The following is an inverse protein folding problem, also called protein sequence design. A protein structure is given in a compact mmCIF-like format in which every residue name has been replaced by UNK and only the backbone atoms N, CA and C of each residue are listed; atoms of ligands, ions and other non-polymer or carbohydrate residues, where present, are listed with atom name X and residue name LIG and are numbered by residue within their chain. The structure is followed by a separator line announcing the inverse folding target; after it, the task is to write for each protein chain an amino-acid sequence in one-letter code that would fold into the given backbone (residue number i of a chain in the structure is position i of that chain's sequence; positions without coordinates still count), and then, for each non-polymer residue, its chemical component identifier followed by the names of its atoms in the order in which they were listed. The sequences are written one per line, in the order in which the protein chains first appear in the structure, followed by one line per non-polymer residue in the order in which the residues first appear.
data_IF_781027812069
#
_entry.id   IF_781027812069
#
_cell.length_a   1.000
_cell.length_b   1.000
_cell.length_c   1.000
_cell.angle_alpha   90.00
_cell.angle_beta   90.00
_cell.angle_gamma   90.00
#
_symmetry.space_group_name_H-M   'P 1'
#
loop_
_entity.id
_entity.type
_entity.pdbx_description
1 polymer ?
#
# COMPACT_ATOMS: atom_id res chain seq x y z
N UNK A 1 -17.53 -9.75 33.77
CA UNK A 1 -16.49 -9.33 34.66
C UNK A 1 -15.09 -9.44 33.91
N UNK A 2 -14.71 -10.23 33.48
CA UNK A 2 -13.28 -10.31 32.85
C UNK A 2 -12.71 -9.39 31.52
N UNK A 3 -14.03 -9.57 30.76
CA UNK A 3 -14.12 -8.21 29.42
C UNK A 3 -14.28 -6.88 29.94
N UNK A 4 -14.54 -6.44 31.49
CA UNK A 4 -14.24 -5.24 31.51
C UNK A 4 -13.36 -4.90 32.10
N UNK A 5 -12.80 -5.62 32.87
CA UNK A 5 -11.61 -5.51 33.37
C UNK A 5 -10.40 -5.72 32.45
N UNK A 6 -10.39 -6.27 31.18
CA UNK A 6 -9.42 -6.17 30.07
C UNK A 6 -9.69 -4.95 29.31
N UNK A 7 -10.86 -4.61 29.33
CA UNK A 7 -11.59 -3.11 28.90
C UNK A 7 -10.44 -1.93 29.67
N UNK A 8 -10.47 -2.12 30.77
CA UNK A 8 -9.84 -0.89 31.98
C UNK A 8 -8.99 -0.76 32.43
N UNK A 9 -7.77 -1.71 31.84
CA UNK A 9 -6.47 -2.50 31.40
C UNK A 9 -5.89 -1.45 30.51
N UNK A 10 -6.58 -1.94 29.09
CA UNK A 10 -5.84 -1.20 28.12
C UNK A 10 -6.54 0.06 27.99
N UNK A 11 -7.40 0.45 28.43
CA UNK A 11 -7.77 2.50 28.51
C UNK A 11 -6.52 2.42 29.62
N UNK A 12 -5.59 2.31 30.73
CA UNK A 12 -4.48 2.42 31.65
C UNK A 12 -3.27 2.22 30.95
N UNK A 13 -3.44 1.44 30.18
CA UNK A 13 -2.31 1.15 29.07
C UNK A 13 -2.15 2.28 28.22
N UNK A 14 -3.30 2.57 27.74
CA UNK A 14 -3.17 3.81 26.66
C UNK A 14 -3.20 4.87 27.12
N UNK A 15 -3.29 5.09 28.40
CA UNK A 15 -3.12 6.36 29.32
C UNK A 15 -1.64 6.79 29.41
N UNK A 16 -0.67 5.57 29.66
CA UNK A 16 0.78 5.69 30.15
C UNK A 16 1.28 5.28 29.14
N UNK A 17 0.71 5.02 27.69
CA UNK A 17 1.83 4.56 26.27
C UNK A 17 0.97 5.68 25.23
N UNK A 18 0.27 6.43 25.16
CA UNK A 18 -0.63 6.95 24.33
C UNK A 18 0.27 6.87 22.96
N UNK A 19 -1.26 6.18 22.23
CA UNK A 19 -0.72 5.91 20.31
C UNK A 19 -0.71 7.65 19.91
N UNK A 20 0.01 7.57 18.78
CA UNK A 20 0.23 8.72 18.15
C UNK A 20 -0.41 8.81 16.94
N UNK A 21 -1.29 9.73 16.36
CA UNK A 21 -1.32 9.91 14.68
C UNK A 21 -0.26 9.91 13.71
N UNK A 22 0.15 8.63 13.10
CA UNK A 22 0.86 8.47 12.02
C UNK A 22 1.19 9.48 11.02
N UNK A 23 0.22 10.57 11.01
CA UNK A 23 0.51 11.99 9.80
C UNK A 23 1.23 12.39 10.86
N UNK A 24 0.51 13.35 12.01
CA UNK A 24 0.74 14.83 12.76
C UNK A 24 1.70 14.42 14.09
N UNK A 25 1.82 13.09 14.85
CA UNK A 25 1.72 12.83 15.62
C UNK A 25 1.01 13.26 16.90
N UNK A 26 0.49 13.87 16.86
CA UNK A 26 -0.56 14.12 18.21
C UNK A 26 -0.81 12.96 18.81
N UNK A 27 -1.44 12.96 20.30
CA UNK A 27 -1.89 12.44 20.98
C UNK A 27 -3.23 11.49 20.49
N UNK A 28 -3.36 9.93 19.87
CA UNK A 28 -5.12 9.64 19.59
C UNK A 28 -5.97 9.25 21.10
N UNK A 29 -6.88 10.06 20.94
CA UNK A 29 -8.01 9.54 21.58
C UNK A 29 -8.26 8.01 21.60
N UNK A 30 -8.95 7.36 22.37
CA UNK A 30 -9.55 6.41 22.82
C UNK A 30 -10.68 5.59 21.39
N UNK A 31 -10.87 6.12 20.30
CA UNK A 31 -11.75 6.09 19.49
C UNK A 31 -10.70 6.00 18.06
N UNK A 32 -9.68 6.82 18.39
CA UNK A 32 -8.98 6.81 16.80
C UNK A 32 -7.74 5.76 17.15
N UNK A 33 -7.67 5.20 15.72
CA UNK A 33 -6.28 4.30 15.59
C UNK A 33 -5.27 4.88 15.09
N UNK A 34 -5.00 4.86 13.74
CA UNK A 34 -4.27 5.45 13.01
C UNK A 34 -3.55 6.68 13.10
N UNK A 35 -5.10 7.34 12.86
CA UNK A 35 -5.15 8.91 12.59
C UNK A 35 -5.88 9.31 13.63
N UNK A 36 -5.27 10.73 13.87
CA UNK A 36 -6.31 11.35 14.40
C UNK A 36 -7.82 12.23 13.57
N UNK A 37 -8.50 12.82 14.50
CA UNK A 37 -10.05 13.15 13.49
C UNK A 37 -9.62 14.45 12.47
N UNK A 38 -8.87 15.11 12.89
CA UNK A 38 -8.31 16.05 12.04
C UNK A 38 -7.65 15.76 10.81
N UNK A 39 -6.44 14.74 11.32
CA UNK A 39 -5.87 14.25 9.82
C UNK A 39 -6.63 13.26 8.52
N UNK A 40 -7.66 12.45 9.24
CA UNK A 40 -8.65 11.37 8.69
C UNK A 40 -9.78 12.33 7.54
N UNK A 41 -9.86 13.63 8.28
CA UNK A 41 -10.98 14.64 7.45
C UNK A 41 -10.20 15.45 6.50
N UNK A 42 -8.80 15.42 6.87
CA UNK A 42 -7.76 16.47 5.86
C UNK A 42 -7.44 15.25 4.65
N UNK A 43 -7.71 13.82 4.97
CA UNK A 43 -7.17 13.25 3.69
C UNK A 43 -7.94 13.50 2.36
N UNK A 44 -7.10 13.32 0.80
CA UNK A 44 -7.07 14.13 -0.20
C UNK A 44 -7.89 12.94 -1.18
N UNK A 45 -8.91 12.91 -0.32
CA UNK A 45 -9.47 11.56 -1.08
C UNK A 45 -9.67 11.87 -2.55
N UNK A 46 -10.23 10.84 -3.38
CA UNK A 46 -10.22 10.78 -5.07
C UNK A 46 -11.65 11.08 -5.35
N UNK A 47 -12.34 10.34 -4.86
CA UNK A 47 -13.97 9.84 -4.92
C UNK A 47 -14.56 9.76 -6.63
N UNK A 48 -13.37 9.18 -6.93
CA UNK A 48 -13.18 8.67 -8.83
C UNK A 48 -14.33 7.44 -9.27
N UNK A 49 -14.46 6.41 -8.18
CA UNK A 49 -15.63 5.56 -7.63
C UNK A 49 -16.84 5.97 -8.45
N UNK A 50 -17.18 7.47 -7.95
CA UNK A 50 -18.14 7.94 -7.88
C UNK A 50 -18.66 8.17 -10.20
N UNK A 51 -17.83 7.87 -10.74
CA UNK A 51 -17.88 8.37 -12.06
C UNK A 51 -17.59 7.29 -12.87
N UNK A 52 -18.09 6.70 -13.52
CA UNK A 52 -18.00 5.25 -14.66
C UNK A 52 -17.15 5.61 -15.62
N UNK A 53 -16.12 4.90 -16.06
CA UNK A 53 -15.38 5.13 -16.97
C UNK A 53 -14.13 5.97 -16.52
N UNK A 54 -14.44 6.49 -15.36
CA UNK A 54 -12.91 7.37 -14.76
C UNK A 54 -11.16 7.03 -15.76
N UNK A 55 -10.58 7.97 -15.42
CA UNK A 55 -9.04 8.15 -15.72
C UNK A 55 -8.35 7.16 -15.29
N UNK A 56 -8.45 6.23 -14.61
CA UNK A 56 -7.94 5.26 -13.80
C UNK A 56 -8.68 3.93 -14.66
N UNK A 57 -9.88 3.62 -14.85
CA UNK A 57 -10.74 2.34 -16.07
C UNK A 57 -9.65 2.49 -16.79
N UNK A 58 -9.91 3.72 -17.53
CA UNK A 58 -9.23 3.64 -19.00
C UNK A 58 -8.01 3.32 -19.57
N UNK A 59 -7.40 3.33 -17.97
CA UNK A 59 -5.81 3.03 -18.64
C UNK A 59 -6.02 1.95 -18.44
N UNK A 60 -6.76 0.75 -18.44
CA UNK A 60 -7.28 -1.07 -18.27
C UNK A 60 -7.55 -0.83 -19.86
N UNK A 61 -8.20 -0.38 -20.16
CA UNK A 61 -9.06 -0.38 -21.11
C UNK A 61 -8.70 -1.21 -22.96
N UNK A 62 -9.18 -2.04 -22.92
CA UNK A 62 -8.84 -3.03 -24.04
C UNK A 62 -7.14 -3.83 -23.79
N UNK A 63 -7.03 -3.86 -22.43
CA UNK A 63 -5.64 -4.80 -22.16
C UNK A 63 -6.06 -5.80 -21.09
N UNK A 64 -6.99 -5.41 -20.55
CA UNK A 64 -7.39 -6.81 -19.58
C UNK A 64 -9.19 -6.42 -19.98
N UNK A 65 -9.65 -7.52 -18.99
CA UNK A 65 -10.93 -7.34 -18.64
C UNK A 65 -11.43 -6.85 -17.47
N UNK A 66 -11.33 -5.69 -17.40
CA UNK A 66 -12.03 -4.21 -16.09
C UNK A 66 -13.22 -4.34 -16.28
N UNK A 67 -13.68 -4.48 -15.26
CA UNK A 67 -14.95 -3.51 -14.80
C UNK A 67 -15.29 -2.54 -13.86
N UNK A 68 -13.88 -2.04 -12.94
CA UNK A 68 -14.14 -0.86 -12.04
C UNK A 68 -13.01 -0.91 -11.73
N UNK A 69 -12.40 0.22 -11.47
CA UNK A 69 -11.25 0.86 -11.22
C UNK A 69 -11.08 2.05 -10.34
N UNK A 70 -10.65 2.28 -8.88
CA UNK A 70 -10.76 3.26 -8.47
C UNK A 70 -9.37 3.51 -7.30
N UNK A 71 -8.97 4.81 -6.82
CA UNK A 71 -8.15 4.54 -5.94
C UNK A 71 -8.60 5.39 -4.72
N UNK A 72 -8.22 5.29 -3.62
CA UNK A 72 -8.62 6.12 -1.86
C UNK A 72 -8.40 7.67 -2.33
N UNK A 73 -6.89 7.97 -2.24
CA UNK A 73 -6.93 9.07 -2.29
C UNK A 73 -5.27 9.66 -3.35
N UNK A 74 -5.13 10.78 -3.45
CA UNK A 74 -4.47 11.60 -3.82
C UNK A 74 -2.69 11.10 -3.35
N UNK A 75 -1.78 10.84 -4.01
CA UNK A 75 -0.59 10.22 -3.59
C UNK A 75 0.15 12.10 -4.00
N UNK A 76 0.43 12.85 -3.23
CA UNK A 76 1.44 14.36 -3.09
C UNK A 76 2.18 14.07 -2.36
N UNK A 77 3.57 14.07 -3.05
CA UNK A 77 4.79 14.36 -2.75
C UNK A 77 4.59 15.82 -2.03
N UNK A 78 5.67 15.27 -1.16
CA UNK A 78 6.39 16.52 -0.19
C UNK A 78 4.74 17.17 0.95
N UNK A 79 3.56 16.12 1.08
CA UNK A 79 2.78 16.86 1.90
C UNK A 79 2.72 15.69 3.13
N UNK A 80 1.81 16.23 3.77
CA UNK A 80 1.67 15.53 5.60
C UNK A 80 1.40 13.83 5.37
N UNK A 81 0.51 13.94 4.43
CA UNK A 81 -0.46 12.73 4.09
C UNK A 81 0.59 11.30 3.21
N UNK A 82 2.14 12.30 2.60
CA UNK A 82 3.01 11.08 2.32
C UNK A 82 3.38 10.10 3.23
N UNK A 83 2.93 10.90 4.61
CA UNK A 83 3.71 10.17 5.89
C UNK A 83 3.21 8.96 6.01
N UNK A 84 1.79 8.81 5.95
CA UNK A 84 0.85 7.61 5.78
C UNK A 84 1.69 6.63 5.09
N UNK A 85 1.79 7.08 3.82
CA UNK A 85 2.53 6.29 2.80
C UNK A 85 3.75 5.45 3.01
N UNK A 86 4.63 6.39 3.20
CA UNK A 86 5.95 6.10 3.56
C UNK A 86 5.76 5.14 5.12
N UNK A 87 5.02 5.70 6.37
CA UNK A 87 4.55 4.16 7.02
C UNK A 87 4.22 2.95 6.69
N UNK A 88 3.42 2.73 5.84
CA UNK A 88 2.69 1.95 5.32
C UNK A 88 3.70 1.18 4.45
N UNK A 89 5.14 1.92 4.22
CA UNK A 89 5.95 0.62 3.21
C UNK A 89 6.78 0.56 4.36
N UNK A 90 7.46 1.55 4.88
CA UNK A 90 8.54 1.21 5.83
C UNK A 90 9.01 0.84 7.50
N UNK A 91 7.52 1.22 7.96
CA UNK A 91 7.39 0.49 9.60
C UNK A 91 7.11 -0.76 9.29
N UNK A 92 7.95 -1.31 9.56
CA UNK A 92 8.56 -2.76 9.52
C UNK A 92 7.13 -3.59 10.70
N UNK A 93 6.96 -2.51 11.92
CA UNK A 93 6.51 -3.56 13.02
C UNK A 93 4.84 -3.06 13.36
N UNK A 94 4.42 -2.52 12.03
CA UNK A 94 3.03 -1.92 12.16
C UNK A 94 2.24 -2.15 11.35
N UNK A 95 2.06 -3.42 10.35
CA UNK A 95 0.92 -3.88 9.39
C UNK A 95 -0.19 -3.96 9.75
N UNK A 96 -0.58 -3.12 10.64
CA UNK A 96 -1.82 -2.76 11.24
C UNK A 96 -2.60 -1.44 10.63
N UNK A 97 -1.42 -0.03 9.99
CA UNK A 97 -1.35 0.73 9.34
C UNK A 97 -2.22 0.55 7.99
N UNK A 98 -1.38 -0.68 7.54
CA UNK A 98 -2.27 -1.20 6.02
C UNK A 98 -3.40 -1.84 6.99
N UNK A 99 -3.75 -2.71 7.23
CA UNK A 99 -4.83 -3.21 7.76
C UNK A 99 -5.94 -1.83 7.92
N UNK A 100 -6.05 -0.71 8.37
CA UNK A 100 -6.78 0.69 9.04
C UNK A 100 -6.83 1.05 7.54
N UNK A 101 -5.72 1.46 6.29
CA UNK A 101 -6.01 2.40 5.03
C UNK A 101 -7.10 0.97 4.26
N UNK A 102 -6.75 -0.43 4.55
CA UNK A 102 -7.56 -1.16 3.92
C UNK A 102 -9.28 -1.15 4.20
N UNK A 103 -9.37 -0.75 5.54
CA UNK A 103 -11.16 -0.42 6.20
C UNK A 103 -11.67 0.51 5.73
N UNK A 104 -10.54 1.56 5.57
CA UNK A 104 -11.12 2.94 5.26
C UNK A 104 -11.48 3.01 3.72
N UNK A 105 -10.82 2.55 2.79
CA UNK A 105 -10.68 1.92 1.67
C UNK A 105 -11.92 1.14 0.98
N UNK A 106 -12.30 0.49 2.13
CA UNK A 106 -13.68 -0.53 2.00
C UNK A 106 -15.12 0.66 2.15
N UNK A 107 -15.03 1.43 3.25
CA UNK A 107 -15.98 2.19 3.94
C UNK A 107 -16.24 3.07 3.26
N UNK A 108 -15.14 3.81 2.28
CA UNK A 108 -15.50 4.98 1.17
C UNK A 108 -16.61 4.52 -0.09
N UNK A 109 -16.03 2.83 -0.47
CA UNK A 109 -16.79 2.38 -1.28
C UNK A 109 -18.33 1.74 -1.08
N UNK A 110 -18.76 1.78 0.43
CA UNK A 110 -19.34 1.02 0.98
C UNK A 110 -21.27 1.22 0.61
N UNK A 111 -21.14 2.73 0.14
CA UNK A 111 -23.01 2.89 -0.63
C UNK A 111 -22.73 3.12 -2.15
N UNK A 112 -21.84 1.91 -2.41
CA UNK A 112 -21.57 1.66 -4.01
C UNK A 112 -22.01 0.26 -4.23
N UNK A 113 -22.02 -0.12 -6.02
CA UNK A 113 -21.93 -1.86 -5.81
C UNK A 113 -20.47 -2.06 -6.42
N UNK A 114 -19.39 -1.28 -5.87
CA UNK A 114 -18.42 -1.74 -6.12
C UNK A 114 -17.43 -2.58 -5.85
N UNK A 115 -18.00 -3.78 -4.73
CA UNK A 115 -17.80 -4.59 -4.26
C UNK A 115 -18.72 -5.94 -4.72
N UNK A 116 -19.74 -5.79 -5.14
CA UNK A 116 -21.19 -6.45 -5.62
C UNK A 116 -20.81 -7.75 -6.44
N UNK A 117 -19.76 -7.77 -7.29
CA UNK A 117 -19.76 -8.83 -7.68
C UNK A 117 -18.34 -9.62 -7.85
N UNK A 118 -17.76 -9.30 -7.10
CA UNK A 118 -16.40 -9.34 -6.95
C UNK A 118 -16.15 -10.65 -5.74
N UNK A 119 -15.89 -11.89 -6.43
CA UNK A 119 -15.43 -12.93 -5.69
C UNK A 119 -13.98 -12.92 -4.88
N UNK A 120 -13.05 -12.30 -5.10
CA UNK A 120 -11.78 -12.82 -4.33
C UNK A 120 -11.06 -11.31 -4.40
N UNK A 121 -9.85 -11.08 -3.36
CA UNK A 121 -9.44 -10.05 -3.41
C UNK A 121 -8.06 -10.59 -3.64
N UNK A 122 -7.07 -10.18 -4.36
CA UNK A 122 -5.82 -10.77 -4.85
C UNK A 122 -4.65 -9.18 -4.76
N UNK A 123 -4.14 -9.56 -3.50
CA UNK A 123 -2.97 -8.57 -3.22
C UNK A 123 -1.64 -8.27 -4.42
N UNK A 124 -1.60 -7.61 -4.82
CA UNK A 124 -0.22 -7.42 -5.78
C UNK A 124 1.07 -7.90 -4.55
N UNK A 125 1.71 -8.64 -5.39
CA UNK A 125 2.92 -9.51 -4.62
C UNK A 125 4.25 -8.64 -5.28
N UNK A 126 4.80 -8.84 -3.30
CA UNK A 126 5.98 -8.17 -3.64
C UNK A 126 7.27 -9.14 -4.39
N UNK A 127 8.31 -8.55 -4.35
CA UNK A 127 9.28 -9.47 -4.83
C UNK A 127 10.17 -10.10 -3.24
N UNK A 128 11.12 -11.11 -3.29
CA UNK A 128 11.46 -11.37 -1.99
C UNK A 128 12.32 -10.85 -1.66
N UNK A 129 12.90 -10.18 -2.37
CA UNK A 129 13.95 -9.06 -1.59
C UNK A 129 13.37 -7.81 -0.97
N UNK A 130 12.50 -7.34 -1.48
CA UNK A 130 11.78 -6.12 -1.37
C UNK A 130 11.12 -6.73 -0.06
N UNK A 131 10.10 -7.72 0.24
CA UNK A 131 9.02 -8.23 1.41
C UNK A 131 10.34 -8.63 2.58
N UNK A 132 11.74 -9.06 2.04
CA UNK A 132 12.72 -9.34 3.31
C UNK A 132 12.89 -7.82 3.92
N UNK A 133 12.55 -6.94 3.05
CA UNK A 133 13.92 -5.62 3.74
C UNK A 133 12.54 -4.98 4.39
N UNK A 134 10.94 -4.73 3.98
CA UNK A 134 10.19 -3.98 4.41
C UNK A 134 9.42 -4.90 5.57
N UNK A 135 9.69 -6.31 6.10
CA UNK A 135 8.99 -7.26 6.67
C UNK A 135 7.53 -7.66 6.08
N UNK A 136 6.75 -7.34 5.46
CA UNK A 136 5.46 -7.42 4.92
C UNK A 136 5.54 -6.77 3.24
N UNK A 137 4.46 -7.86 2.69
CA UNK A 137 3.37 -7.03 1.43
C UNK A 137 2.71 -6.35 1.88
N UNK A 138 2.82 -4.77 1.42
CA UNK A 138 1.70 -3.49 1.81
C UNK A 138 0.04 -3.46 1.26
N UNK A 139 0.26 -4.13 -0.15
CA UNK A 139 -0.83 -4.56 -0.41
C UNK A 139 -1.63 -5.49 0.20
N UNK A 140 -1.05 -6.63 0.50
CA UNK A 140 -1.65 -7.72 0.95
C UNK A 140 -2.14 -7.42 2.73
N UNK A 141 -1.72 -6.66 3.65
CA UNK A 141 -2.29 -5.22 4.84
C UNK A 141 -3.47 -5.13 3.76
N UNK A 142 -3.51 -4.44 3.15
CA UNK A 142 -4.97 -3.41 2.82
C UNK A 142 -5.72 -4.71 2.40
N UNK A 143 -5.51 -5.31 1.47
CA UNK A 143 -6.40 -6.45 1.56
C UNK A 143 -7.11 -7.23 2.20
N UNK A 144 -6.19 -7.24 3.37
CA UNK A 144 -6.86 -7.83 4.41
C UNK A 144 -7.76 -6.82 5.13
N UNK A 145 -7.66 -5.54 5.58
CA UNK A 145 -7.95 -4.27 5.59
C UNK A 145 -9.54 -4.49 5.05
N UNK A 146 -9.65 -4.40 3.39
CA UNK A 146 -11.10 -4.39 2.54
C UNK A 146 -11.17 -5.66 3.04
N UNK A 147 -11.13 -7.08 3.06
CA UNK A 147 -11.35 -8.32 3.18
C UNK A 147 -12.24 -8.44 5.08
N UNK A 148 -11.75 -7.84 5.92
CA UNK A 148 -12.59 -7.35 7.42
C UNK A 148 -13.76 -6.66 7.26
N UNK A 149 -13.38 -5.70 6.32
CA UNK A 149 -15.20 -5.01 6.18
C UNK A 149 -16.10 -5.55 5.20
N UNK A 150 -15.35 -6.27 4.01
CA UNK A 150 -16.76 -6.76 3.26
C UNK A 150 -16.99 -7.90 3.39
N UNK A 151 -16.08 -8.80 4.23
CA UNK A 151 -16.59 -10.35 3.91
C UNK A 151 -15.65 -11.14 2.94
N UNK A 152 -14.98 -10.44 2.23
CA UNK A 152 -14.46 -11.45 0.62
C UNK A 152 -12.99 -12.15 1.31
N UNK A 153 -13.03 -13.37 0.63
CA UNK A 153 -11.59 -13.91 1.18
C UNK A 153 -10.46 -13.02 0.02
N UNK A 154 -9.06 -13.38 0.27
CA UNK A 154 -8.32 -12.88 0.20
C UNK A 154 -7.09 -14.55 -0.31
N UNK A 155 -6.43 -14.09 -1.57
CA UNK A 155 -5.61 -15.17 -1.79
C UNK A 155 -3.72 -14.61 -2.25
N UNK A 156 -3.28 -14.42 -1.72
CA UNK A 156 -1.67 -14.14 -1.69
C UNK A 156 -1.16 -15.22 -2.64
N UNK A 157 -1.42 -16.47 -2.59
CA UNK A 157 -0.57 -17.85 -3.34
C UNK A 157 -1.44 -17.99 -4.89
N UNK A 158 -2.15 -17.28 -5.67
CA UNK A 158 -2.42 -17.24 -7.26
C UNK A 158 -1.51 -17.08 -7.61
N UNK A 159 -0.54 -16.12 -7.51
CA UNK A 159 0.55 -14.98 -8.43
C UNK A 159 1.88 -14.47 -7.59
N UNK A 160 2.72 -15.02 -8.18
CA UNK A 160 4.12 -14.65 -7.28
C UNK A 160 5.20 -13.74 -8.42
N UNK A 161 5.66 -12.63 -7.55
CA UNK A 161 6.85 -11.76 -8.37
C UNK A 161 8.07 -12.59 -8.18
N UNK A 162 8.63 -13.17 -9.08
CA UNK A 162 9.88 -14.02 -9.18
C UNK A 162 11.44 -12.71 -9.80
N UNK A 163 10.74 -12.07 -10.14
CA UNK A 163 12.05 -10.94 -10.78
C UNK A 163 11.58 -9.64 -9.46
N UNK A 164 13.25 -9.45 -9.24
CA UNK A 164 13.36 -7.88 -8.49
C UNK A 164 13.80 -7.43 -9.70
N UNK A 165 13.27 -6.18 -10.17
CA UNK A 165 13.24 -4.82 -11.27
C UNK A 165 14.78 -4.49 -10.59
N UNK A 166 15.86 -4.72 -11.45
CA UNK A 166 17.28 -4.09 -11.18
C UNK A 166 17.02 -2.86 -11.14
N UNK A 167 17.72 -1.83 -10.45
CA UNK A 167 17.67 -0.61 -10.65
C UNK A 167 18.25 0.12 -12.14
N UNK A 168 16.96 0.47 -12.78
CA UNK A 168 17.14 0.46 -14.36
C UNK A 168 18.25 1.81 -14.57
N UNK A 169 19.10 1.90 -14.48
CA UNK A 169 20.38 2.94 -14.65
C UNK A 169 20.07 3.31 -16.57
N UNK A 170 20.07 2.30 -16.98
CA UNK A 170 20.51 2.39 -18.76
C UNK A 170 19.90 1.29 -19.50
N UNK A 171 18.61 0.86 -19.39
CA UNK A 171 17.46 0.52 -20.67
C UNK A 171 16.75 1.69 -21.24
N UNK A 172 16.80 1.58 -22.40
CA UNK A 172 16.14 2.34 -23.05
C UNK A 172 14.54 2.19 -23.14
N UNK A 173 13.55 3.52 -23.55
CA UNK A 173 12.01 3.10 -23.29
C UNK A 173 11.35 2.52 -24.26
N UNK A 174 12.08 1.68 -25.14
CA UNK A 174 11.37 0.15 -25.70
C UNK A 174 11.66 -1.31 -24.95
N UNK A 175 12.86 -1.19 -24.36
CA UNK A 175 13.51 -2.40 -23.61
C UNK A 175 12.66 -2.40 -22.23
N UNK A 176 11.89 -1.17 -21.96
CA UNK A 176 11.32 -1.31 -20.77
C UNK A 176 9.74 -1.72 -20.69
N UNK A 177 9.28 -1.94 -21.80
CA UNK A 177 7.55 -2.29 -22.19
C UNK A 177 7.92 -3.95 -22.40
N UNK A 178 9.62 -4.27 -22.59
CA UNK A 178 9.20 -6.12 -22.91
C UNK A 178 10.08 -6.98 -21.74
N UNK A 179 10.59 -5.45 -20.52
CA UNK A 179 11.35 -6.18 -19.62
C UNK A 179 10.05 -6.32 -18.24
N UNK A 180 8.75 -5.48 -18.31
CA UNK A 180 7.79 -5.72 -17.84
C UNK A 180 6.55 -6.80 -17.53
N UNK A 181 7.16 -7.34 -18.77
CA UNK A 181 5.68 -8.66 -19.13
C UNK A 181 6.10 -9.87 -18.60
N UNK A 182 7.41 -10.22 -18.25
CA UNK A 182 7.92 -11.31 -16.95
C UNK A 182 8.04 -11.18 -15.93
N UNK A 183 7.51 -10.46 -14.92
CA UNK A 183 8.03 -10.12 -13.54
C UNK A 183 6.75 -10.97 -12.47
N UNK A 184 6.19 -11.00 -13.24
CA UNK A 184 5.01 -12.07 -12.32
C UNK A 184 5.05 -13.92 -12.86
N UNK A 185 4.42 -14.60 -12.27
CA UNK A 185 4.36 -15.75 -12.10
C UNK A 185 2.69 -15.93 -12.07
N UNK A 186 2.03 -17.10 -12.96
CA UNK A 186 0.69 -18.09 -12.12
C UNK A 186 1.11 -18.88 -11.40
N UNK A 187 0.94 -19.35 -10.08
CA UNK A 187 1.19 -20.13 -9.03
C UNK A 187 0.10 -21.39 -8.93
N UNK A 188 -1.28 -20.93 -8.94
CA UNK A 188 -2.15 -21.50 -8.57
C UNK A 188 -3.48 -21.18 -9.36
N UNK A 189 -3.61 -21.68 -10.56
CA UNK A 189 -4.28 -20.77 -11.52
C UNK A 189 -5.67 -21.01 -11.21
N UNK A 190 -6.13 -22.45 -9.98
CA UNK A 190 -7.42 -23.31 -9.90
C UNK A 190 -8.21 -22.31 -9.11
N UNK A 191 -7.30 -21.12 -8.52
CA UNK A 191 -8.03 -20.25 -7.58
C UNK A 191 -8.54 -19.17 -7.91
N UNK A 192 -7.86 -19.09 -9.42
CA UNK A 192 -8.37 -17.73 -9.88
C UNK A 192 -9.50 -17.69 -11.11
N UNK A 193 -8.84 -18.95 -11.84
CA UNK A 193 -9.96 -19.00 -12.91
C UNK A 193 -11.29 -18.93 -13.07
N UNK A 194 -12.03 -18.04 -13.98
CA UNK A 194 -13.20 -18.06 -14.06
C UNK A 194 -14.16 -16.53 -12.94
N UNK A 195 -13.04 -16.14 -12.09
CA UNK A 195 -13.75 -15.00 -10.99
C UNK A 195 -13.47 -14.05 -11.72
N UNK A 196 -14.56 -12.99 -10.82
CA UNK A 196 -13.87 -11.08 -10.92
C UNK A 196 -13.15 -11.32 -9.20
N UNK A 197 -11.72 -10.72 -9.72
CA UNK A 197 -10.77 -10.40 -9.00
C UNK A 197 -10.52 -9.15 -9.11
N UNK A 198 -10.87 -8.88 -7.11
CA UNK A 198 -9.81 -7.40 -6.57
C UNK A 198 -8.69 -7.76 -6.96
N UNK A 199 -8.16 -6.68 -7.49
CA UNK A 199 -6.26 -6.48 -7.46
C UNK A 199 -6.62 -5.32 -6.46
N UNK A 200 -5.20 -5.65 -5.53
CA UNK A 200 -5.34 -4.84 -4.70
C UNK A 200 -3.84 -3.96 -4.45
N UNK A 201 -3.35 -3.03 -4.87
CA UNK A 201 -1.96 -2.42 -4.68
C UNK A 201 -1.77 -0.83 -4.07
N UNK A 202 -0.75 -0.61 -3.32
CA UNK A 202 0.00 0.36 -2.53
C UNK A 202 -0.38 1.91 -3.34
N UNK A 203 -0.03 1.94 -4.41
CA UNK A 203 -0.31 3.41 -5.45
C UNK A 203 -0.04 3.28 -6.67
N UNK A 204 -0.76 3.32 -7.28
CA UNK A 204 -1.16 3.54 -8.86
C UNK A 204 -0.42 4.50 -9.53
N UNK A 205 0.48 4.60 -10.03
CA UNK A 205 1.58 5.62 -10.77
C UNK A 205 1.22 5.51 -12.50
N UNK A 206 1.65 4.66 -13.30
CA UNK A 206 1.38 4.41 -14.83
C UNK A 206 0.31 3.36 -14.79
N UNK A 207 0.18 2.64 -13.62
CA UNK A 207 -0.83 0.67 -13.73
C UNK A 207 0.02 0.00 -14.48
N UNK A 208 1.49 0.22 -15.16
CA UNK A 208 2.03 -1.06 -15.31
C UNK A 208 2.31 -2.22 -14.54
N UNK A 209 2.51 -2.30 -13.39
CA UNK A 209 2.66 -3.45 -12.45
C UNK A 209 1.38 -3.81 -12.31
N UNK A 210 0.48 -3.55 -12.27
CA UNK A 210 -0.91 -3.92 -11.77
C UNK A 210 -1.63 -4.57 -13.30
N UNK A 211 -1.26 -4.07 -14.82
CA UNK A 211 -1.34 -4.40 -15.62
C UNK A 211 -0.58 -5.80 -16.06
N UNK A 212 0.29 -5.99 -15.53
CA UNK A 212 1.43 -7.04 -15.83
C UNK A 212 0.77 -8.28 -15.09
N UNK A 213 0.78 -7.42 -13.90
CA UNK A 213 0.31 -8.72 -12.35
C UNK A 213 -1.51 -9.53 -13.65
N UNK A 214 -2.44 -8.49 -13.97
CA UNK A 214 -3.61 -8.77 -13.93
C UNK A 214 -3.16 -9.85 -15.11
N UNK A 215 -2.46 -9.44 -16.37
CA UNK A 215 -2.28 -9.92 -17.53
C UNK A 215 -1.91 -11.48 -17.29
N UNK A 216 -0.62 -11.74 -15.94
CA UNK A 216 -0.37 -13.53 -16.00
C UNK A 216 -1.45 -13.96 -15.16
N UNK A 217 -2.78 -13.46 -14.10
CA UNK A 217 -3.71 -13.83 -13.84
C UNK A 217 -4.68 -14.29 -14.83
N UNK A 218 -4.90 -13.65 -16.10
CA UNK A 218 -5.51 -13.65 -17.01
C UNK A 218 -5.66 -15.22 -17.58
N UNK A 219 -4.05 -15.20 -17.51
CA UNK A 219 -3.61 -16.59 -18.25
C UNK A 219 -4.25 -18.13 -17.91
N UNK A 220 -4.83 -17.54 -16.45
CA UNK A 220 -5.84 -18.69 -16.08
C UNK A 220 -7.34 -19.38 -16.75
N UNK A 221 -7.47 -18.29 -17.41
CA UNK A 221 -8.85 -17.78 -18.42
C UNK A 221 -10.36 -17.48 -17.24
N UNK A 222 -11.16 -16.43 -18.67
CA UNK A 222 -11.57 -16.16 -18.02
C UNK A 222 -12.22 -15.39 -16.76
N UNK A 223 -10.81 -14.76 -16.28
CA UNK A 223 -10.56 -14.07 -14.82
C UNK A 223 -11.45 -12.24 -15.40
N UNK A 224 -12.16 -11.47 -14.62
CA UNK A 224 -12.34 -10.36 -15.06
C UNK A 224 -11.86 -9.37 -13.19
N UNK A 225 -11.72 -8.33 -13.71
CA UNK A 225 -10.71 -7.49 -12.76
C UNK A 225 -11.26 -6.06 -12.13
N UNK A 226 -11.57 -5.67 -10.94
CA UNK A 226 -11.55 -4.75 -10.59
C UNK A 226 -10.35 -4.37 -10.04
N UNK A 227 -10.19 -2.93 -9.51
CA UNK A 227 -8.42 -2.60 -9.52
C UNK A 227 -8.94 -1.33 -7.66
N UNK A 228 -8.22 -1.72 -7.24
CA UNK A 228 -8.51 -0.20 -5.90
C UNK A 228 -6.93 -0.22 -5.41
N UNK A 229 -6.60 0.43 -5.38
CA UNK A 229 -5.42 1.23 -4.93
C UNK A 229 -5.85 2.41 -3.62
N UNK A 230 -4.81 2.45 -2.86
CA UNK A 230 -4.76 3.58 -1.55
C UNK A 230 -4.27 4.36 -1.95
N UNK A 231 -3.28 4.81 -3.19
CA UNK A 231 -2.84 5.70 -3.58
C UNK A 231 -2.77 6.42 -5.16
N UNK A 232 -3.29 7.31 -5.62
CA UNK A 232 -3.53 7.65 -7.11
C UNK A 232 -2.33 8.85 -7.20
N UNK A 233 -1.15 8.60 -7.86
CA UNK A 233 0.07 9.49 -8.08
C UNK A 233 -0.14 10.44 -9.31
N UNK A 234 0.56 11.41 -9.10
CA UNK A 234 0.15 12.76 -10.27
C UNK A 234 -0.12 12.35 -11.15
N UNK A 235 0.42 11.78 -12.08
CA UNK A 235 0.47 11.38 -13.55
C UNK A 235 -1.07 11.80 -14.05
N UNK A 236 -2.34 11.89 -12.88
CA UNK A 236 -3.45 12.29 -13.32
C UNK A 236 -4.10 13.38 -13.06
N UNK A 237 -4.99 13.87 -13.81
CA UNK A 237 -5.40 15.11 -13.24
C UNK A 237 -5.79 15.57 -11.77
N UNK A 238 -5.06 16.01 -11.02
CA UNK A 238 -5.21 15.90 -9.92
C UNK A 238 -5.91 17.30 -9.45
N UNK A 239 -6.89 18.02 -9.16
CA UNK A 239 -7.87 18.94 -8.91
C UNK A 239 -7.36 20.15 -8.20
N UNK A 240 -7.29 21.46 -8.90
CA UNK A 240 -6.60 22.76 -8.17
C UNK A 240 -6.55 22.71 -6.82
N UNK A 241 -7.84 22.43 -6.16
CA UNK A 241 -7.43 22.47 -4.55
C UNK A 241 -6.68 21.63 -4.08
N UNK A 242 -6.33 20.44 -4.39
CA UNK A 242 -5.97 19.44 -3.62
C UNK A 242 -4.01 20.05 -4.49
N UNK A 243 -3.70 20.11 -5.29
CA UNK A 243 -2.93 21.02 -5.93
C UNK A 243 -1.81 21.86 -5.09
N UNK A 244 -3.08 22.83 -4.19
CA UNK A 244 -2.69 23.80 -3.73
C UNK A 244 -2.31 23.38 -1.82
N UNK A 245 -2.95 22.52 -1.56
CA UNK A 245 -2.05 21.46 -0.51
C UNK A 245 -0.82 21.15 -0.67
N UNK A 246 0.04 21.02 -1.92
CA UNK A 246 1.07 20.89 -1.93
C UNK A 246 1.98 22.31 -1.93
N UNK A 247 1.31 23.52 -2.36
CA UNK A 247 2.38 24.42 -2.46
C UNK A 247 2.88 25.30 -1.06
N UNK A 248 2.21 24.63 0.11
CA UNK A 248 2.96 24.98 1.37
C UNK A 248 4.28 24.04 1.48
N UNK A 249 4.61 23.73 0.74
CA UNK A 249 6.09 22.74 0.73
C UNK A 249 6.98 23.32 0.22
N UNK A 250 7.92 24.16 0.41
CA UNK A 250 8.92 24.97 0.31
C UNK A 250 10.30 24.71 -0.99
N UNK A 251 9.64 23.37 -1.57
CA UNK A 251 10.19 22.71 -2.52
C UNK A 251 9.77 22.53 -3.89
N UNK A 252 10.44 22.66 -5.04
CA UNK A 252 10.13 22.68 -6.16
C UNK A 252 10.02 21.60 -6.79
N UNK A 253 8.79 21.15 -7.44
CA UNK A 253 8.34 19.74 -7.73
C UNK A 253 9.00 19.51 -8.98
N UNK A 254 9.71 18.20 -8.98
CA UNK A 254 10.49 17.68 -9.92
C UNK A 254 9.54 16.30 -10.38
N UNK A 255 9.44 15.72 -11.18
CA UNK A 255 8.64 14.45 -11.67
C UNK A 255 9.46 13.49 -11.17
N UNK A 256 8.78 12.51 -10.47
CA UNK A 256 9.46 10.91 -10.19
C UNK A 256 10.12 10.43 -10.93
N UNK A 257 11.47 10.53 -11.42
CA UNK A 257 12.28 9.92 -12.02
C UNK A 257 12.63 8.89 -10.40
N UNK A 258 12.27 7.30 -11.01
CA UNK A 258 12.43 6.55 -10.12
C UNK A 258 13.49 6.91 -8.85
N UNK A 259 13.04 7.47 -8.13
CA UNK A 259 14.14 7.91 -6.96
C UNK A 259 13.85 6.37 -6.22
N UNK A 260 15.12 5.65 -6.17
CA UNK A 260 14.90 5.04 -4.95
C UNK A 260 14.88 5.28 -3.55
N UNK A 261 13.82 5.57 -2.95
CA UNK A 261 13.43 6.03 -1.57
C UNK A 261 14.52 5.65 -0.69
N UNK A 262 15.69 6.22 -0.56
CA UNK A 262 16.44 5.81 0.44
C UNK A 262 15.82 6.78 1.75
N UNK A 263 14.99 5.94 2.81
CA UNK A 263 14.35 6.63 4.03
C UNK A 263 15.66 6.81 5.18
N UNK A 264 15.99 8.11 5.24
CA UNK A 264 16.90 8.51 6.05
C UNK A 264 16.19 8.39 7.34
N UNK A 265 17.06 7.57 8.12
CA UNK A 265 16.82 7.47 9.40
C UNK A 265 17.35 8.34 10.46
N UNK A 266 18.10 9.25 9.73
CA UNK A 266 18.58 10.37 10.80
C UNK A 266 17.47 11.72 10.80
N UNK A 267 16.43 11.63 10.36
CA UNK A 267 15.22 12.62 10.12
C UNK A 267 14.03 12.34 10.77
N UNK A 268 14.00 10.69 11.48
CA UNK A 268 13.15 10.38 12.34
C UNK A 268 13.98 10.65 13.92
N UNK A 269 13.39 11.44 14.67
CA UNK A 269 13.77 12.04 16.03
C UNK A 269 13.44 10.75 16.88
N UNK A 270 12.59 9.93 16.55
CA UNK A 270 11.94 8.57 17.00
C UNK A 270 12.84 7.33 16.65
N UNK A 271 13.61 6.92 15.84
CA UNK A 271 14.73 5.81 15.43
C UNK A 271 15.78 5.90 16.50
N UNK A 272 15.46 4.87 17.53
CA UNK A 272 16.25 4.32 18.49
C UNK A 272 17.50 3.69 18.18
N UNK A 273 18.74 3.68 18.27
CA UNK A 273 19.56 3.14 17.22
C UNK A 273 19.60 1.49 17.94
N UNK A 274 20.06 0.38 17.34
CA UNK A 274 19.82 -0.45 17.76
C UNK A 274 20.75 -0.77 18.34
N UNK A 275 21.57 -1.20 19.41
CA UNK A 275 22.76 -1.19 20.52
C UNK A 275 23.17 -2.63 19.34
N UNK A 276 23.94 -2.84 18.91
CA UNK A 276 24.75 -3.75 18.41
C UNK A 276 25.65 -4.27 19.30
N UNK A 277 25.28 -5.23 20.40
CA UNK A 277 25.44 -5.77 21.02
C UNK A 277 26.92 -6.96 20.29
N UNK A 278 28.12 -5.86 20.10
CA UNK A 278 29.53 -6.95 19.56
C UNK A 278 29.51 -7.68 20.56
N UNK A 279 29.35 -9.12 20.93
CA UNK A 279 30.03 -9.59 21.97
C UNK A 279 31.66 -9.86 21.70
N UNK A 280 32.58 -9.11 22.39
CA UNK A 280 33.68 -8.91 21.96
C UNK A 280 34.09 -10.64 22.58
N UNK A 281 34.72 -11.53 22.00
CA UNK A 281 35.63 -12.61 22.27
C UNK A 281 37.13 -12.25 22.34
N UNK A 282 37.18 -12.24 23.73
CA UNK A 282 38.48 -11.99 24.07
C UNK A 282 39.44 -13.61 23.87
N UNK A 283 40.27 -13.58 22.96
CA UNK A 283 41.15 -14.22 22.71
C UNK A 283 42.50 -14.01 23.67
N UNK A 284 42.32 -14.93 24.47
CA UNK A 284 43.77 -14.94 25.46
C UNK A 284 44.44 -16.69 25.34
N UNK A 285 45.53 -15.83 24.39
CA UNK A 285 46.86 -16.97 23.97
C UNK A 285 48.05 -16.23 25.16
N UNK A 286 47.76 -17.36 25.90
CA UNK A 286 49.42 -17.28 26.76
C UNK A 286 49.63 -18.77 26.70
N UNK A 287 51.23 -18.67 26.31
CA UNK A 287 52.13 -19.57 26.53
C UNK A 287 52.67 -20.59 27.62
N UNK A 288 52.96 -21.32 27.74
CA UNK A 288 53.97 -22.58 28.07
C UNK A 288 53.84 -24.10 27.64
#
# INVERSE_FOLDING_TARGET
MWRTLQKSLLCLWRILFPERCIQCGARLTVREEELCATCLFSLPLTRIHAEPGNGVERLFWAKIDIERASAFMYYIPNSETRLSFMRLKYQRHRPQVGHFFGRMMACDLADTDFFSTIDLIVPVPLSAQRQRQRGYNQAAQLALGIAAATGLPVCEEAVERYVDNPTQTHLNAHERSQNVKDIFRLVRPELVAGRHILLVDDILTTGSTILSCAETLAEAGGVRFSILTMGLSRHYHVPKAVRDLAKNSSEEWQPLEEQVWEYDASTDSRAHPLEENRGEASSDERHS
#
